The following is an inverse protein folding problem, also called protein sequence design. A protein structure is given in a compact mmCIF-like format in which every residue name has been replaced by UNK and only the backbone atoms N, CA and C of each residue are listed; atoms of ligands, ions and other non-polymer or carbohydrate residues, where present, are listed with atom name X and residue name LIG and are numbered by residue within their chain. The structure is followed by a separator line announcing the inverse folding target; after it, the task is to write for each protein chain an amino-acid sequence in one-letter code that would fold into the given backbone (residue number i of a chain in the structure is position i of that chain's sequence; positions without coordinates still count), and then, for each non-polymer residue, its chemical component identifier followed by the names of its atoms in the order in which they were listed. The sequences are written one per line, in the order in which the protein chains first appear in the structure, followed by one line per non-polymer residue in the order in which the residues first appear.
data_IF_340830853573
#
_entry.id   IF_340830853573
#
_cell.length_a   1.000
_cell.length_b   1.000
_cell.length_c   1.000
_cell.angle_alpha   90.00
_cell.angle_beta   90.00
_cell.angle_gamma   90.00
#
_symmetry.space_group_name_H-M   'P 1'
#
loop_
_entity.id
_entity.type
_entity.pdbx_description
1 polymer ?
#
# COMPACT_ATOMS: atom_id res chain seq x y z
N UNK A 1 -12.54 9.35 -4.61
CA UNK A 1 -11.56 8.21 -3.82
C UNK A 1 -11.05 6.52 -4.62
N UNK A 2 -12.22 5.68 -5.29
CA UNK A 2 -11.94 4.99 -5.40
C UNK A 2 -11.14 4.53 -6.53
N UNK A 3 -10.51 5.77 -7.66
CA UNK A 3 -9.70 5.79 -8.94
C UNK A 3 -8.47 6.15 -8.11
N UNK A 4 -8.46 6.75 -7.49
CA UNK A 4 -6.96 7.51 -7.12
C UNK A 4 -6.64 6.40 -6.21
N UNK A 5 -7.06 5.40 -5.37
CA UNK A 5 -6.85 4.55 -4.56
C UNK A 5 -6.09 3.30 -5.76
N UNK A 6 -6.49 2.91 -6.71
CA UNK A 6 -6.39 1.91 -7.46
C UNK A 6 -5.03 2.35 -8.20
N UNK A 7 -5.32 3.57 -8.92
CA UNK A 7 -4.25 4.35 -9.65
C UNK A 7 -2.71 4.19 -8.79
N UNK A 8 -2.85 4.37 -7.33
CA UNK A 8 -1.92 4.42 -6.29
C UNK A 8 -0.92 3.18 -6.35
N UNK A 9 -2.48 2.02 -6.40
CA UNK A 9 -1.83 0.73 -6.10
C UNK A 9 -1.15 0.41 -7.28
N UNK A 10 -1.36 0.51 -8.46
CA UNK A 10 -0.74 0.15 -9.95
C UNK A 10 0.50 0.81 -10.52
N UNK A 11 0.65 2.69 -9.87
CA UNK A 11 2.09 3.18 -10.05
C UNK A 11 1.97 3.93 -8.89
N UNK A 12 2.42 3.47 -7.59
CA UNK A 12 3.46 3.67 -6.67
C UNK A 12 4.01 5.24 -6.80
N UNK A 13 4.98 5.73 -7.66
CA UNK A 13 5.28 6.36 -7.92
C UNK A 13 4.47 7.92 -8.58
N UNK A 14 3.75 7.91 -8.67
CA UNK A 14 2.88 9.11 -8.57
C UNK A 14 2.09 9.58 -6.88
N UNK A 15 2.85 8.55 -6.16
CA UNK A 15 2.85 9.83 -4.89
C UNK A 15 1.64 9.53 -4.01
N UNK A 16 1.13 10.06 -2.57
CA UNK A 16 0.66 9.94 -1.84
C UNK A 16 -0.72 10.36 -2.20
N UNK A 17 -1.95 10.10 -1.96
CA UNK A 17 -3.53 10.24 -1.95
C UNK A 17 -3.93 10.61 -1.24
N UNK A 18 -4.19 12.66 -1.04
CA UNK A 18 -5.02 12.99 0.33
C UNK A 18 -6.60 13.02 -0.06
N UNK A 19 -7.26 12.52 1.17
CA UNK A 19 -8.33 12.37 1.25
C UNK A 19 -9.45 13.00 1.94
N UNK A 20 -9.76 14.10 1.75
CA UNK A 20 -10.59 14.60 2.61
C UNK A 20 -11.89 14.40 2.77
N UNK A 21 -12.48 14.67 4.02
CA UNK A 21 -14.68 14.49 4.09
C UNK A 21 -14.06 14.84 5.47
N UNK A 22 -15.90 14.62 5.70
CA UNK A 22 -16.60 14.73 7.12
C UNK A 22 -16.12 13.27 8.31
N UNK A 23 -16.29 13.08 9.53
CA UNK A 23 -16.22 11.99 10.10
C UNK A 23 -17.34 11.31 9.66
N UNK A 24 -16.52 9.84 9.44
CA UNK A 24 -18.10 8.66 9.13
C UNK A 24 -17.77 8.64 7.88
N UNK A 25 -17.06 9.29 7.09
CA UNK A 25 -17.29 9.00 5.47
C UNK A 25 -16.33 8.04 4.83
N UNK A 26 -16.37 6.91 5.92
CA UNK A 26 -15.78 5.67 5.69
C UNK A 26 -14.53 5.63 4.83
N UNK A 27 -12.98 6.62 4.84
CA UNK A 27 -12.01 7.16 4.36
C UNK A 27 -10.97 6.46 5.05
N UNK A 28 -11.27 5.77 6.10
CA UNK A 28 -9.79 4.72 6.47
C UNK A 28 -10.34 3.47 6.30
N UNK A 29 -11.87 3.29 6.25
CA UNK A 29 -12.10 2.43 5.64
C UNK A 29 -12.25 1.36 4.38
N UNK A 30 -12.69 2.93 3.25
CA UNK A 30 -11.91 1.87 2.06
C UNK A 30 -10.53 1.61 1.28
N UNK A 31 -9.36 2.30 2.43
CA UNK A 31 -8.39 2.38 2.46
C UNK A 31 -7.32 1.20 2.80
N UNK A 32 -8.29 0.40 4.12
CA UNK A 32 -7.89 -0.63 4.39
C UNK A 32 -8.86 -2.01 3.67
N UNK A 33 -9.97 -1.47 3.64
CA UNK A 33 -10.53 -2.65 2.52
C UNK A 33 -9.75 -2.96 1.13
N UNK A 34 -9.35 -1.82 0.41
CA UNK A 34 -8.30 -2.34 -0.56
C UNK A 34 -6.99 -2.88 -0.36
N UNK A 35 -6.67 -2.51 1.04
CA UNK A 35 -5.17 -3.70 1.54
C UNK A 35 -5.58 -5.15 1.37
N UNK A 36 -6.70 -5.25 1.93
CA UNK A 36 -7.27 -6.94 2.00
C UNK A 36 -7.43 -7.73 0.51
N UNK A 37 -8.07 -6.53 -0.64
CA UNK A 37 -7.59 -7.10 -1.80
C UNK A 37 -6.99 -7.08 -2.74
N UNK A 38 -5.38 -6.54 -2.33
CA UNK A 38 -4.34 -6.87 -3.01
C UNK A 38 -3.71 -8.76 -2.55
N UNK A 39 -3.03 -9.08 -3.38
CA UNK A 39 -2.33 -10.19 -3.31
C UNK A 39 -1.05 -9.73 -2.09
N UNK A 40 -1.23 -11.03 -1.34
CA UNK A 40 0.21 -11.42 -0.68
C UNK A 40 1.17 -10.44 -1.10
N UNK A 41 2.31 -10.06 -0.34
CA UNK A 41 3.64 -9.33 -0.88
C UNK A 41 4.72 -10.53 0.03
N UNK A 42 5.23 -10.85 -1.15
CA UNK A 42 6.29 -11.54 -1.00
C UNK A 42 7.50 -10.78 0.15
N UNK A 43 7.89 -11.49 1.17
CA UNK A 43 8.86 -10.15 2.08
C UNK A 43 9.66 -11.12 2.92
N UNK A 44 10.98 -10.81 2.87
CA UNK A 44 12.07 -11.73 3.62
C UNK A 44 11.57 -11.65 5.69
N UNK A 45 11.73 -12.64 5.73
CA UNK A 45 11.24 -13.77 6.67
C UNK A 45 11.74 -12.76 7.96
N UNK A 46 10.94 -12.14 9.39
CA UNK A 46 11.38 -11.10 9.51
C UNK A 46 12.02 -9.71 9.66
N UNK A 47 11.83 -9.48 8.24
CA UNK A 47 11.95 -8.57 8.38
C UNK A 47 10.69 -7.24 8.21
N UNK A 48 11.49 -5.61 9.21
CA UNK A 48 10.31 -4.87 9.44
C UNK A 48 10.10 -4.10 8.60
N UNK A 49 11.02 -3.48 7.34
CA UNK A 49 10.88 -3.32 6.67
C UNK A 49 10.07 -3.77 5.19
N UNK A 50 10.05 -5.04 5.21
CA UNK A 50 9.21 -5.98 4.38
C UNK A 50 9.89 -5.70 3.19
N UNK A 51 11.31 -6.08 3.21
CA UNK A 51 12.56 -6.02 1.83
C UNK A 51 12.07 -6.91 1.02
N UNK A 52 12.14 -7.05 -0.31
CA UNK A 52 11.64 -8.83 -1.66
C UNK A 52 12.91 -9.08 -1.20
N UNK A 53 12.41 -10.34 -1.47
CA UNK A 53 13.10 -11.57 -1.20
C UNK A 53 14.00 -11.62 -2.34
N UNK A 54 13.49 -11.64 -3.58
CA UNK A 54 13.96 -11.53 -5.12
C UNK A 54 15.24 -10.24 -5.64
N UNK A 55 15.42 -9.69 -4.51
CA UNK A 55 16.08 -8.53 -4.74
C UNK A 55 16.99 -8.58 -3.45
N UNK A 56 18.09 -9.03 -3.46
CA UNK A 56 19.54 -8.97 -2.83
C UNK A 56 19.84 -7.52 -2.66
N UNK A 57 20.29 -7.04 -3.28
CA UNK A 57 20.92 -5.87 -3.41
C UNK A 57 19.97 -4.43 -2.80
N UNK A 58 18.79 -4.71 -2.61
CA UNK A 58 18.06 -3.52 -2.16
C UNK A 58 17.45 -4.20 -0.26
N UNK A 59 18.44 -5.07 0.10
CA UNK A 59 17.94 -5.64 1.57
C UNK A 59 18.15 -4.20 2.56
N UNK A 60 17.52 -4.49 3.53
CA UNK A 60 17.61 -3.41 4.58
C UNK A 60 19.16 -4.09 5.50
N UNK A 61 19.47 -3.46 5.51
CA UNK A 61 21.18 -3.21 6.24
C UNK A 61 20.90 -3.76 7.40
#
# INVERSE_FOLDING_TARGET
MKLALILNAIVPTIGGVLIRGEKGTGKSTAVRALARLLPEHDVVEGCHFGCDPTDPDALCA
#
